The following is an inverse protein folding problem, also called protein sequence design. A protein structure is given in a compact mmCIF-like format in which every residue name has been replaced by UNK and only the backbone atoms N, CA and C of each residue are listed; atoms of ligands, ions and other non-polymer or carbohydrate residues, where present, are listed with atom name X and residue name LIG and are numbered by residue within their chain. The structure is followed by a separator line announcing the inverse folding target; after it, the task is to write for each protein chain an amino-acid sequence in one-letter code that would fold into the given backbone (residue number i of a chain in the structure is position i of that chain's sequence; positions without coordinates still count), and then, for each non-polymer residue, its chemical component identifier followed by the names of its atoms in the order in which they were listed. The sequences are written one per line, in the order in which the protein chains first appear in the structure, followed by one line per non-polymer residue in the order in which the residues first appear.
data_IF_859523642984
#
_entry.id   IF_859523642984
#
_cell.length_a   1.000
_cell.length_b   1.000
_cell.length_c   1.000
_cell.angle_alpha   90.00
_cell.angle_beta   90.00
_cell.angle_gamma   90.00
#
_symmetry.space_group_name_H-M   'P 1'
#
loop_
_entity.id
_entity.type
_entity.pdbx_description
1 polymer ?
#
# COMPACT_ATOMS: atom_id res chain seq x y z
N UNK A 1 -8.69 -15.60 28.95
CA UNK A 1 -8.40 -15.26 27.86
C UNK A 1 -6.80 -14.64 26.99
N UNK A 2 -6.71 -13.31 27.47
CA UNK A 2 -4.64 -12.64 26.70
C UNK A 2 -4.03 -14.18 26.63
N UNK A 3 -3.68 -14.59 27.83
CA UNK A 3 -2.58 -15.58 28.36
C UNK A 3 -3.02 -17.32 27.12
N UNK A 4 -4.60 -17.26 27.02
CA UNK A 4 -4.65 -18.20 26.22
C UNK A 4 -4.30 -17.94 24.69
N UNK A 5 -4.51 -17.21 24.34
CA UNK A 5 -4.45 -16.23 22.92
C UNK A 5 -2.92 -16.36 23.04
N UNK A 6 -2.31 -15.64 23.75
CA UNK A 6 -0.32 -16.03 23.26
C UNK A 6 0.14 -17.24 23.24
N UNK A 7 -0.55 -18.36 23.63
CA UNK A 7 -0.71 -19.23 23.73
C UNK A 7 -0.75 -20.07 22.38
N UNK A 8 -1.82 -19.33 21.54
CA UNK A 8 -2.30 -20.07 20.28
C UNK A 8 -1.75 -18.85 19.01
N UNK A 9 -0.72 -18.65 19.26
CA UNK A 9 0.17 -18.23 17.73
C UNK A 9 -0.35 -16.85 17.12
N UNK A 10 -1.31 -16.19 17.78
CA UNK A 10 -2.26 -15.30 17.13
C UNK A 10 -2.05 -14.90 15.55
N UNK A 11 -0.76 -14.57 15.43
CA UNK A 11 -0.35 -13.94 14.40
C UNK A 11 0.13 -14.47 13.30
N UNK A 12 -0.18 -16.18 13.01
CA UNK A 12 0.22 -17.09 12.43
C UNK A 12 -1.04 -17.55 12.19
N UNK A 13 -2.00 -18.42 13.33
CA UNK A 13 -3.06 -18.79 13.15
C UNK A 13 -4.50 -17.99 13.84
N UNK A 14 -4.39 -16.79 13.10
CA UNK A 14 -5.47 -16.04 13.34
C UNK A 14 -6.99 -16.31 13.07
N UNK A 15 -7.03 -16.70 11.77
CA UNK A 15 -8.70 -17.61 11.99
C UNK A 15 -9.30 -18.32 12.90
N UNK A 16 -8.26 -19.47 13.14
CA UNK A 16 -8.64 -20.38 14.64
C UNK A 16 -8.54 -19.33 15.96
N UNK A 17 -7.64 -18.41 16.13
CA UNK A 17 -7.79 -17.61 17.09
C UNK A 17 -9.35 -16.87 17.51
N UNK A 18 -9.60 -16.30 16.49
CA UNK A 18 -10.99 -15.94 16.11
C UNK A 18 -12.65 -16.93 16.40
N UNK A 19 -12.12 -17.89 16.01
CA UNK A 19 -13.10 -19.08 16.11
C UNK A 19 -12.98 -19.66 17.68
N UNK A 20 -12.14 -19.46 18.26
CA UNK A 20 -12.12 -19.91 19.81
C UNK A 20 -12.46 -18.59 20.17
N UNK A 21 -12.48 -17.46 19.98
CA UNK A 21 -12.82 -15.90 20.31
C UNK A 21 -14.39 -16.44 21.05
N UNK A 22 -14.89 -16.30 19.39
CA UNK A 22 -16.55 -16.52 19.15
C UNK A 22 -17.24 -17.66 19.87
N UNK A 23 -16.65 -18.60 19.79
CA UNK A 23 -17.26 -19.77 21.17
C UNK A 23 -16.73 -19.92 22.52
N UNK A 24 -15.62 -18.50 22.74
CA UNK A 24 -15.69 -18.44 24.36
C UNK A 24 -16.59 -17.54 24.88
N UNK A 25 -16.43 -16.05 23.72
CA UNK A 25 -17.84 -15.20 24.28
C UNK A 25 -19.31 -15.63 23.94
N UNK A 26 -19.30 -16.34 23.25
CA UNK A 26 -20.53 -17.32 23.17
C UNK A 26 -21.16 -18.16 24.24
N UNK A 27 -20.19 -17.91 25.72
CA UNK A 27 -20.39 -18.50 26.91
C UNK A 27 -20.27 -18.00 27.77
N UNK A 28 -19.67 -16.64 28.19
CA UNK A 28 -19.53 -15.68 28.92
C UNK A 28 -19.90 -14.21 28.80
N UNK A 29 -20.51 -13.78 29.72
CA UNK A 29 -21.19 -13.06 29.94
C UNK A 29 -20.54 -11.51 29.05
N UNK A 30 -21.20 -10.51 28.44
CA UNK A 30 -21.06 -9.22 27.81
C UNK A 30 -20.37 -8.60 28.92
N UNK A 31 -20.77 -8.27 30.36
CA UNK A 31 -20.30 -7.19 30.83
C UNK A 31 -18.72 -7.60 31.43
N UNK A 32 -18.19 -9.20 31.20
CA UNK A 32 -16.80 -9.32 31.23
C UNK A 32 -15.98 -9.69 30.29
N UNK A 33 -16.47 -9.32 29.37
CA UNK A 33 -15.79 -9.63 28.01
C UNK A 33 -14.97 -8.02 27.90
N UNK A 34 -16.39 -7.14 27.47
CA UNK A 34 -15.88 -5.61 27.73
C UNK A 34 -15.16 -5.48 28.70
N UNK A 35 -15.12 -5.82 29.83
CA UNK A 35 -13.95 -5.38 30.74
C UNK A 35 -12.89 -5.85 30.93
N UNK A 36 -12.33 -6.41 29.78
CA UNK A 36 -10.43 -6.56 29.27
C UNK A 36 -10.68 -5.52 28.46
N UNK A 37 -11.03 -4.83 27.80
CA UNK A 37 -10.40 -3.77 26.77
C UNK A 37 -11.00 -2.14 27.89
N UNK A 38 -11.52 -2.09 28.64
CA UNK A 38 -12.05 -0.89 29.29
C UNK A 38 -10.58 -0.25 30.03
N UNK A 39 -10.36 1.06 30.02
CA UNK A 39 -9.53 1.65 30.37
C UNK A 39 -10.19 2.77 31.59
N UNK A 40 -9.43 2.70 32.63
CA UNK A 40 -9.87 4.01 33.14
C UNK A 40 -9.96 5.27 33.23
N UNK A 41 -9.12 5.64 31.71
CA UNK A 41 -9.09 6.77 31.42
C UNK A 41 -10.55 7.54 30.61
N UNK A 42 -11.19 6.74 30.24
CA UNK A 42 -12.99 7.29 30.14
C UNK A 42 -11.98 7.32 28.40
N UNK A 43 -11.44 7.30 27.91
CA UNK A 43 -10.66 7.31 26.46
C UNK A 43 -11.53 6.47 25.31
N UNK A 44 -11.92 4.98 26.03
CA UNK A 44 -12.48 4.08 25.25
C UNK A 44 -11.07 3.71 24.09
N UNK A 45 -10.18 3.78 24.66
CA UNK A 45 -9.24 3.43 23.81
C UNK A 45 -7.89 2.65 24.46
N UNK A 46 -7.19 1.55 23.80
CA UNK A 46 -6.00 0.69 24.33
C UNK A 46 -5.29 1.36 23.93
N UNK A 47 -4.28 1.75 25.29
CA UNK A 47 -3.06 2.80 24.30
C UNK A 47 -1.81 2.02 23.85
N UNK A 48 -1.09 2.64 23.20
CA UNK A 48 -0.15 1.84 21.62
C UNK A 48 0.75 1.01 22.54
N UNK A 49 1.15 1.65 23.77
CA UNK A 49 2.20 0.80 24.49
C UNK A 49 1.90 -0.12 25.02
N UNK A 50 1.14 -0.02 25.55
CA UNK A 50 -0.17 -1.53 25.95
C UNK A 50 -0.72 -2.71 24.91
N UNK A 51 -0.81 -2.13 23.99
CA UNK A 51 -1.18 -3.09 22.28
C UNK A 51 -0.08 -3.85 22.47
N UNK A 52 -0.76 -5.70 22.11
CA UNK A 52 -0.25 -6.61 21.67
C UNK A 52 -0.70 -7.45 20.37
N UNK A 53 -0.60 -7.99 19.83
CA UNK A 53 -1.21 -9.17 19.14
C UNK A 53 -2.71 -9.75 19.17
N UNK A 54 -2.69 -10.28 20.58
CA UNK A 54 -3.67 -10.67 21.32
C UNK A 54 -4.60 -9.79 22.00
N UNK A 55 -4.28 -8.83 22.02
CA UNK A 55 -5.32 -7.62 22.79
C UNK A 55 -5.88 -7.02 21.66
N UNK A 56 -5.18 -6.69 20.32
CA UNK A 56 -5.62 -6.23 18.53
C UNK A 56 -6.33 -7.03 18.58
N UNK A 57 -6.15 -8.47 18.00
CA UNK A 57 -7.09 -9.66 17.64
C UNK A 57 -8.94 -9.52 18.69
N UNK A 58 -8.32 -9.37 19.93
CA UNK A 58 -9.31 -9.69 20.87
C UNK A 58 -10.35 -8.30 20.86
N UNK A 59 -10.04 -7.23 20.66
CA UNK A 59 -10.62 -6.33 20.82
C UNK A 59 -11.21 -6.02 19.30
N UNK A 60 -10.88 -6.67 18.36
CA UNK A 60 -11.04 -6.68 16.72
C UNK A 60 -12.39 -7.71 17.07
N UNK A 61 -12.60 -8.87 17.05
CA UNK A 61 -13.46 -9.48 17.58
C UNK A 61 -13.95 -9.25 18.05
N UNK A 62 -14.15 -8.90 19.38
CA UNK A 62 -14.98 -8.34 20.04
C UNK A 62 -15.97 -7.61 19.70
N UNK A 63 -15.44 -6.20 18.96
CA UNK A 63 -16.23 -4.97 18.63
C UNK A 63 -17.46 -6.05 17.47
N UNK A 64 -16.84 -7.13 16.38
CA UNK A 64 -17.61 -7.40 15.52
C UNK A 64 -18.31 -7.98 15.83
N UNK A 65 -18.31 -9.35 17.22
CA UNK A 65 -19.15 -9.72 17.81
C UNK A 65 -20.50 -9.30 18.87
N UNK A 66 -19.75 -8.06 19.29
CA UNK A 66 -20.96 -7.09 19.86
C UNK A 66 -21.92 -6.71 18.42
N UNK A 67 -21.53 -6.02 17.64
CA UNK A 67 -22.19 -5.73 17.06
C UNK A 67 -23.12 -7.06 15.93
N UNK A 68 -22.68 -8.27 16.30
CA UNK A 68 -23.91 -9.20 16.00
C UNK A 68 -24.98 -9.52 16.65
N UNK A 69 -24.77 -9.14 18.15
CA UNK A 69 -25.67 -8.90 18.83
C UNK A 69 -27.18 -8.01 18.81
N UNK A 70 -26.94 -7.32 17.90
CA UNK A 70 -27.85 -5.71 17.46
C UNK A 70 -27.87 -4.85 18.95
N UNK A 71 -29.69 -4.38 19.65
CA UNK A 71 -28.98 -3.27 20.13
C UNK A 71 -28.33 -3.71 21.34
N UNK A 72 -28.41 -4.69 22.14
CA UNK A 72 -27.82 -5.11 23.37
C UNK A 72 -26.31 -5.36 23.01
N UNK A 73 -25.96 -5.25 22.05
CA UNK A 73 -24.42 -5.71 21.72
C UNK A 73 -23.79 -4.08 21.74
N UNK A 74 -24.74 -3.42 20.84
CA UNK A 74 -24.59 -2.09 20.38
C UNK A 74 -24.22 -1.24 22.08
N UNK A 75 -25.30 -1.17 23.37
CA UNK A 75 -24.57 -0.49 24.38
C UNK A 75 -23.53 -1.14 25.02
N UNK A 76 -22.37 -2.47 24.97
CA UNK A 76 -21.71 -2.63 25.39
C UNK A 76 -20.48 -1.98 24.21
N UNK A 77 -20.70 -1.79 23.08
CA UNK A 77 -19.73 -1.66 21.78
C UNK A 77 -19.43 0.00 22.27
N UNK A 78 -20.53 0.99 22.63
CA UNK A 78 -20.33 2.50 23.20
C UNK A 78 -19.40 2.35 24.47
N UNK A 79 -18.87 1.48 25.08
CA UNK A 79 -18.03 1.42 26.16
C UNK A 79 -17.04 0.89 25.67
N UNK A 80 -16.46 0.59 24.64
CA UNK A 80 -15.06 0.20 24.14
C UNK A 80 -14.48 0.97 22.83
N UNK A 81 -15.26 1.62 22.17
CA UNK A 81 -14.94 1.97 21.02
C UNK A 81 -15.54 3.58 21.22
N UNK A 82 -14.41 4.42 20.77
CA UNK A 82 -14.70 5.67 20.56
C UNK A 82 -15.09 6.18 19.55
N UNK A 83 -15.63 7.79 19.83
CA UNK A 83 -16.35 8.83 18.76
C UNK A 83 -15.36 8.63 17.18
N UNK A 84 -16.08 8.23 15.77
CA UNK A 84 -15.06 7.40 14.80
C UNK A 84 -13.83 8.68 14.57
N UNK A 85 -14.12 9.84 14.98
CA UNK A 85 -13.24 10.96 14.59
C UNK A 85 -12.27 10.80 16.18
N UNK A 86 -12.01 10.41 16.81
CA UNK A 86 -11.40 10.03 17.84
C UNK A 86 -10.52 8.38 17.65
N UNK A 87 -11.17 7.78 17.26
CA UNK A 87 -10.55 6.33 16.70
C UNK A 87 -9.67 6.62 15.16
N UNK A 88 -10.32 7.79 14.47
CA UNK A 88 -9.49 8.13 13.31
C UNK A 88 -7.86 8.63 13.52
N UNK A 89 -7.87 9.28 14.70
CA UNK A 89 -6.51 9.79 14.85
C UNK A 89 -5.83 8.98 15.55
N UNK A 90 -6.36 8.14 16.22
CA UNK A 90 -5.91 6.87 17.17
C UNK A 90 -5.07 6.15 15.66
N UNK A 91 -5.73 5.84 15.21
CA UNK A 91 -5.25 4.58 13.75
C UNK A 91 -4.13 5.76 13.22
N UNK A 92 -4.39 7.03 12.78
CA UNK A 92 -3.71 7.29 12.06
C UNK A 92 -1.97 7.85 12.97
N UNK A 93 -2.20 7.80 13.91
CA UNK A 93 -1.16 7.75 14.68
C UNK A 93 -0.35 6.83 14.99
N UNK A 94 -1.34 5.50 14.89
CA UNK A 94 -0.26 4.26 14.94
C UNK A 94 0.76 3.90 13.69
N UNK A 95 -0.32 4.16 12.59
CA UNK A 95 0.42 3.88 11.39
C UNK A 95 1.76 4.64 11.04
N UNK A 96 1.37 6.21 11.07
CA UNK A 96 2.48 7.08 11.27
C UNK A 96 3.89 6.77 11.71
N UNK A 97 3.49 5.88 12.97
CA UNK A 97 4.96 5.44 13.73
C UNK A 97 5.51 4.38 12.87
N UNK A 98 5.08 3.88 12.31
CA UNK A 98 5.85 2.68 11.29
C UNK A 98 7.22 3.54 10.74
N UNK A 99 8.58 2.26 11.54
CA UNK A 99 9.68 3.11 10.95
C UNK A 99 10.33 2.77 9.41
N UNK A 100 10.70 3.44 9.31
CA UNK A 100 11.25 3.63 7.62
C UNK A 100 12.37 2.53 7.94
N UNK A 101 12.32 1.30 6.87
CA UNK A 101 13.28 -0.14 6.76
C UNK A 101 14.42 0.55 6.00
N UNK A 102 15.65 0.41 6.47
CA UNK A 102 16.78 0.76 6.43
C UNK A 102 17.81 -0.40 5.80
N UNK A 103 18.84 -0.65 4.52
CA UNK A 103 19.61 -1.41 4.66
C UNK A 103 20.17 -2.84 6.06
N UNK A 104 20.44 -2.21 6.86
CA UNK A 104 20.72 -2.69 7.88
C UNK A 104 19.82 -3.31 8.57
N UNK A 105 18.82 -2.75 9.08
CA UNK A 105 17.76 -3.70 9.42
C UNK A 105 17.18 -4.33 8.90
N UNK A 106 17.24 -5.33 7.55
CA UNK A 106 16.83 -6.41 6.80
C UNK A 106 17.47 -7.19 7.24
N UNK A 107 18.30 -6.76 7.75
CA UNK A 107 19.22 -8.66 8.28
C UNK A 107 19.29 -8.70 9.39
N UNK A 108 18.30 -7.75 10.57
CA UNK A 108 17.88 -7.69 11.83
C UNK A 108 16.52 -8.71 12.29
N UNK A 109 16.55 -9.94 12.41
CA UNK A 109 15.74 -10.94 12.37
C UNK A 109 14.43 -10.26 13.69
N UNK A 110 15.03 -9.63 14.25
CA UNK A 110 14.17 -9.27 15.79
C UNK A 110 13.95 -8.21 15.53
N UNK A 111 13.72 -7.42 14.55
CA UNK A 111 13.70 -5.89 14.57
C UNK A 111 12.31 -6.32 13.10
N UNK A 112 12.96 -7.40 12.38
CA UNK A 112 11.50 -7.67 11.23
C UNK A 112 10.16 -8.58 12.40
N UNK A 113 10.81 -9.26 12.92
CA UNK A 113 9.55 -10.18 14.04
C UNK A 113 8.92 -8.87 14.70
N UNK A 114 9.03 -7.81 15.31
CA UNK A 114 8.69 -6.99 16.03
C UNK A 114 7.60 -5.99 14.59
N UNK A 115 8.72 -5.64 13.68
CA UNK A 115 7.80 -4.93 11.96
C UNK A 115 6.50 -5.50 12.23
N UNK A 116 6.29 -7.07 12.30
CA UNK A 116 5.41 -7.82 11.50
C UNK A 116 4.42 -7.56 12.55
N UNK A 117 4.76 -8.13 14.05
CA UNK A 117 3.85 -8.04 14.92
C UNK A 117 2.87 -6.82 15.10
N UNK A 118 3.91 -5.63 14.62
CA UNK A 118 3.21 -3.88 14.01
C UNK A 118 2.22 -4.11 13.19
N UNK A 119 2.59 -4.58 12.07
CA UNK A 119 1.77 -4.48 10.83
C UNK A 119 0.55 -5.29 11.45
N UNK A 120 0.99 -6.69 12.06
CA UNK A 120 -0.62 -7.43 12.21
C UNK A 120 -1.52 -6.62 13.29
N UNK A 121 -1.09 -6.22 14.07
CA UNK A 121 -1.63 -5.24 15.18
C UNK A 121 -2.58 -3.71 14.30
N UNK A 122 -1.70 -3.56 13.25
CA UNK A 122 -2.40 -2.61 12.52
C UNK A 122 -3.48 -2.90 11.48
N UNK A 123 -3.10 -3.90 10.81
CA UNK A 123 -4.40 -4.99 10.39
C UNK A 123 -5.28 -4.84 11.33
N UNK A 124 -5.74 -5.18 12.40
CA UNK A 124 -6.79 -5.49 12.98
C UNK A 124 -7.22 -4.38 13.89
N UNK A 125 -6.70 -2.97 13.65
CA UNK A 125 -6.97 -1.77 13.67
C UNK A 125 -7.85 -1.14 13.20
N UNK A 126 -7.23 -1.38 11.36
CA UNK A 126 -8.18 -0.93 10.51
C UNK A 126 -9.41 -1.69 9.96
N UNK A 127 -9.43 -2.85 10.37
CA UNK A 127 -10.67 -3.99 10.97
C UNK A 127 -11.56 -3.04 11.82
N UNK A 128 -11.45 -3.24 12.98
CA UNK A 128 -11.98 -2.58 13.59
C UNK A 128 -13.79 -1.21 13.52
N UNK A 129 -12.45 -0.48 12.10
CA UNK A 129 -13.34 0.26 11.62
C UNK A 129 -14.67 0.23 11.04
N UNK A 130 -14.79 -1.11 10.45
CA UNK A 130 -16.10 -1.62 10.17
C UNK A 130 -16.87 -1.42 11.25
N UNK A 131 -16.88 -1.60 12.82
CA UNK A 131 -17.52 -1.39 13.79
C UNK A 131 -18.30 -0.08 14.95
N UNK A 132 -17.28 1.24 13.75
CA UNK A 132 -17.46 2.14 14.04
C UNK A 132 -19.14 2.76 14.12
N UNK A 133 -19.70 3.65 14.70
CA UNK A 133 -20.96 4.58 13.94
C UNK A 133 -20.47 5.66 13.03
N UNK A 134 -20.87 5.53 11.65
CA UNK A 134 -20.53 6.42 10.35
C UNK A 134 -21.51 6.71 10.35
N UNK A 135 -22.72 7.29 10.94
CA UNK A 135 -24.12 8.07 10.54
C UNK A 135 -23.80 9.34 10.84
N UNK A 136 -22.47 9.69 11.56
CA UNK A 136 -22.34 10.84 11.78
C UNK A 136 -21.65 11.32 10.48
N UNK A 137 -21.91 12.31 9.79
CA UNK A 137 -21.18 13.09 8.65
C UNK A 137 -19.68 13.91 8.93
N UNK A 138 -19.65 13.94 10.36
CA UNK A 138 -18.07 14.59 10.70
C UNK A 138 -17.28 13.61 11.00
N UNK A 139 -17.81 12.34 11.91
CA UNK A 139 -16.72 11.16 11.81
C UNK A 139 -16.81 10.49 11.13
N UNK A 140 -17.66 10.14 9.54
CA UNK A 140 -17.28 9.64 8.51
C UNK A 140 -16.72 10.23 7.92
N UNK A 141 -16.05 11.67 8.01
CA UNK A 141 -15.38 12.31 7.13
C UNK A 141 -14.06 12.66 7.08
N UNK A 142 -14.60 12.52 8.45
CA UNK A 142 -13.12 12.45 8.99
C UNK A 142 -11.99 11.12 8.92
N UNK A 143 -12.67 9.84 9.04
CA UNK A 143 -12.04 8.59 8.44
C UNK A 143 -11.69 8.77 7.42
N UNK A 144 -12.52 9.15 6.45
CA UNK A 144 -12.18 9.13 4.78
C UNK A 144 -10.73 10.15 4.65
N UNK A 145 -10.79 11.14 5.34
CA UNK A 145 -9.55 11.94 5.21
C UNK A 145 -7.94 10.91 5.95
N UNK A 146 -8.38 10.53 6.72
CA UNK A 146 -7.19 9.86 7.15
C UNK A 146 -6.85 8.48 6.61
N UNK A 147 -8.05 7.70 5.89
CA UNK A 147 -7.76 7.14 5.18
C UNK A 147 -6.97 7.58 3.58
N UNK A 148 -7.23 8.64 3.59
CA UNK A 148 -6.50 8.96 2.32
C UNK A 148 -5.46 9.08 2.48
N UNK A 149 -4.93 10.26 3.87
CA UNK A 149 -3.77 10.26 4.23
C UNK A 149 -2.34 8.99 4.40
N UNK A 150 -3.19 7.98 4.76
CA UNK A 150 -2.74 7.18 5.30
C UNK A 150 -2.33 5.99 3.87
N UNK A 151 -3.05 6.51 2.52
CA UNK A 151 -2.71 5.56 1.11
C UNK A 151 -1.53 6.78 0.93
N UNK A 152 -1.43 8.11 1.07
CA UNK A 152 -0.81 8.59 0.63
C UNK A 152 1.13 8.91 1.19
N UNK A 153 0.77 8.32 2.21
CA UNK A 153 1.77 8.26 3.37
C UNK A 153 3.00 7.46 2.52
N UNK A 154 4.08 7.60 2.57
CA UNK A 154 5.39 6.37 1.63
C UNK A 154 5.72 5.41 2.20
N UNK A 155 5.46 5.81 4.20
CA UNK A 155 6.32 4.37 4.88
C UNK A 155 5.12 3.84 5.26
N UNK A 156 3.73 4.18 4.24
CA UNK A 156 2.38 3.03 5.36
C UNK A 156 2.96 1.90 4.44
N UNK A 157 2.88 0.42 5.34
CA UNK A 157 3.47 -0.73 4.73
C UNK A 157 2.21 -1.16 4.21
N UNK A 158 2.87 -1.78 2.85
CA UNK A 158 1.96 -2.72 2.08
C UNK A 158 1.16 -3.82 2.10
N UNK A 159 1.33 -4.22 3.32
CA UNK A 159 0.51 -5.23 4.30
C UNK A 159 -0.69 -4.65 4.30
N UNK A 160 -1.06 -3.31 4.70
CA UNK A 160 -2.30 -2.32 4.90
C UNK A 160 -3.26 -1.91 3.70
N UNK A 161 -2.18 -1.94 2.87
CA UNK A 161 -2.23 -0.71 2.09
C UNK A 161 -3.80 -1.26 1.43
N UNK A 162 -4.24 -2.72 1.13
CA UNK A 162 -5.38 -3.53 0.51
C UNK A 162 -6.61 -3.22 1.65
N UNK A 163 -6.42 -3.98 2.92
CA UNK A 163 -7.52 -3.15 4.18
C UNK A 163 -7.58 -1.73 4.27
N UNK A 164 -6.53 -0.76 4.11
CA UNK A 164 -7.01 0.52 3.79
C UNK A 164 -7.84 0.95 2.50
N UNK A 165 -7.29 0.42 1.82
CA UNK A 165 -8.25 1.04 0.23
C UNK A 165 -10.17 0.04 0.31
N UNK A 166 -10.08 -1.75 1.30
CA UNK A 166 -11.12 -1.61 1.17
C UNK A 166 -11.85 -0.75 2.26
N UNK A 167 -11.53 -0.37 3.43
CA UNK A 167 -12.26 0.56 4.18
C UNK A 167 -12.84 1.60 3.51
N UNK A 168 -11.84 2.23 2.55
CA UNK A 168 -11.95 3.95 2.09
C UNK A 168 -13.07 3.70 1.21
N UNK A 169 -13.28 2.17 0.43
CA UNK A 169 -14.15 2.16 -0.96
C UNK A 169 -15.29 1.99 -0.10
N UNK A 170 -15.51 1.52 0.61
CA UNK A 170 -16.78 0.87 1.64
C UNK A 170 -18.05 2.15 2.20
N UNK A 171 -16.91 3.46 2.66
CA UNK A 171 -17.43 4.40 3.50
C UNK A 171 -18.21 5.08 2.29
N UNK A 172 -17.54 5.18 1.35
CA UNK A 172 -18.13 6.26 -0.26
C UNK A 172 -19.21 5.52 -0.36
N UNK A 173 -20.07 6.25 -0.55
CA UNK A 173 -21.52 5.96 -1.30
C UNK A 173 -21.98 6.05 -2.60
N UNK A 174 -21.24 7.06 -3.18
CA UNK A 174 -21.20 7.65 -4.40
C UNK A 174 -19.92 7.02 -5.28
N UNK A 175 -20.63 6.74 -6.62
CA UNK A 175 -19.62 5.93 -7.44
C UNK A 175 -18.50 7.29 -8.12
N UNK A 176 -18.99 8.41 -8.42
CA UNK A 176 -18.08 9.34 -8.62
C UNK A 176 -17.27 9.96 -7.98
N UNK A 177 -17.90 10.71 -6.51
CA UNK A 177 -16.67 10.42 -5.55
C UNK A 177 -15.84 9.89 -5.17
N UNK A 178 -15.85 8.72 -5.22
CA UNK A 178 -15.28 6.96 -5.26
C UNK A 178 -14.35 7.60 -6.18
N UNK A 179 -14.29 7.55 -7.47
CA UNK A 179 -14.01 7.79 -8.63
C UNK A 179 -12.90 8.83 -8.54
N UNK A 180 -13.60 10.03 -8.00
CA UNK A 180 -12.93 11.30 -7.48
C UNK A 180 -11.83 11.04 -6.64
N UNK A 181 -11.83 10.87 -5.38
CA UNK A 181 -10.59 10.19 -4.01
C UNK A 181 -9.78 9.43 -4.81
N UNK A 182 -10.46 8.29 -5.39
CA UNK A 182 -8.87 7.40 -5.67
C UNK A 182 -7.94 8.19 -6.58
N UNK A 183 -8.85 8.77 -7.69
CA UNK A 183 -7.44 9.69 -8.67
C UNK A 183 -6.74 10.70 -8.31
N UNK A 184 -7.27 10.92 -7.33
CA UNK A 184 -6.80 12.16 -6.55
C UNK A 184 -5.55 11.10 -5.78
N UNK A 185 -5.57 10.31 -4.99
CA UNK A 185 -4.83 9.45 -4.20
C UNK A 185 -3.52 8.70 -5.25
N UNK A 186 -4.27 8.47 -6.37
CA UNK A 186 -3.46 8.17 -7.22
C UNK A 186 -2.49 9.04 -7.79
N UNK A 187 -2.61 9.94 -8.25
CA UNK A 187 -2.38 11.41 -8.83
C UNK A 187 -1.25 11.62 -7.79
N UNK A 188 -1.40 11.87 -6.29
CA UNK A 188 -0.28 12.53 -5.19
C UNK A 188 0.46 11.88 -5.10
N UNK A 189 0.34 10.48 -4.88
CA UNK A 189 1.61 9.36 -4.85
C UNK A 189 2.26 9.06 -5.95
N UNK A 190 2.01 9.56 -7.24
CA UNK A 190 2.53 9.47 -8.46
C UNK A 190 3.47 10.66 -8.88
N UNK A 191 3.16 12.19 -8.10
CA UNK A 191 3.96 13.39 -8.26
C UNK A 191 5.06 13.35 -7.93
N UNK A 192 5.21 12.67 -6.95
CA UNK A 192 7.16 12.68 -6.15
C UNK A 192 8.08 11.70 -7.35
N UNK A 193 7.16 11.19 -7.61
CA UNK A 193 8.20 9.88 -8.42
C UNK A 193 8.28 10.70 -9.77
N UNK A 194 7.05 11.29 -10.22
CA UNK A 194 7.57 12.00 -12.18
C UNK A 194 8.63 13.29 -11.59
N UNK A 195 7.95 14.20 -10.63
CA UNK A 195 9.03 15.10 -10.55
C UNK A 195 10.48 14.41 -10.15
N UNK A 196 11.20 13.64 -9.75
CA UNK A 196 12.79 13.60 -9.76
C UNK A 196 13.10 12.58 -10.97
N UNK A 197 12.46 12.35 -12.07
CA UNK A 197 12.50 12.00 -13.20
C UNK A 197 13.53 13.32 -14.23
N UNK A 198 14.84 12.73 -13.99
CA UNK A 198 16.34 13.02 -15.41
C UNK A 198 16.04 14.78 -15.52
N UNK A 199 17.50 15.51 -15.34
CA UNK A 199 18.04 16.96 -15.98
C UNK A 199 16.68 17.08 -17.06
N UNK A 200 16.48 17.56 -17.57
CA UNK A 200 15.61 18.17 -18.97
C UNK A 200 16.94 18.45 -20.15
N UNK A 201 17.80 18.45 -19.59
CA UNK A 201 18.70 18.43 -20.96
C UNK A 201 19.39 16.84 -21.11
N UNK A 202 19.24 16.22 -20.33
CA UNK A 202 19.70 14.54 -20.13
C UNK A 202 18.67 13.67 -21.27
N UNK A 203 17.56 14.30 -20.50
CA UNK A 203 16.30 13.14 -21.35
C UNK A 203 16.04 13.79 -23.13
N UNK A 204 16.26 15.04 -22.89
CA UNK A 204 15.91 15.38 -24.34
C UNK A 204 17.28 15.42 -25.40
N UNK A 205 19.13 15.41 -24.76
CA UNK A 205 20.06 14.59 -25.12
C UNK A 205 19.52 13.03 -25.86
N UNK A 206 19.49 12.57 -24.98
CA UNK A 206 18.75 10.73 -25.17
C UNK A 206 18.27 10.92 -27.08
N UNK A 207 16.64 11.70 -26.46
CA UNK A 207 15.90 11.62 -27.40
C UNK A 207 15.97 12.01 -28.77
N UNK A 208 17.20 13.06 -28.90
CA UNK A 208 17.60 13.63 -29.95
C UNK A 208 18.65 12.27 -30.68
N UNK A 209 19.75 11.84 -29.78
CA UNK A 209 20.18 10.64 -30.03
C UNK A 209 19.38 9.83 -30.70
N UNK A 210 18.00 9.56 -29.76
CA UNK A 210 17.47 7.70 -30.70
C UNK A 210 16.82 8.45 -32.02
N UNK A 211 16.47 10.03 -31.94
CA UNK A 211 15.77 10.16 -33.66
C UNK A 211 16.61 9.86 -34.78
N UNK A 212 17.88 11.04 -34.09
CA UNK A 212 18.95 10.85 -35.17
C UNK A 212 19.46 9.38 -35.44
N UNK A 213 19.63 8.31 -35.29
CA UNK A 213 19.58 7.12 -34.89
C UNK A 213 18.26 6.47 -36.06
N UNK A 214 17.03 6.88 -35.53
CA UNK A 214 15.99 6.50 -36.46
C UNK A 214 16.09 6.79 -37.84
N UNK A 215 16.71 7.84 -38.15
CA UNK A 215 16.68 8.98 -39.58
C UNK A 215 17.72 8.09 -40.31
N UNK A 216 18.72 7.58 -39.44
CA UNK A 216 20.02 6.74 -40.62
C UNK A 216 19.51 5.93 -40.59
N UNK A 217 18.96 4.82 -40.14
CA UNK A 217 18.08 3.54 -40.07
C UNK A 217 17.46 3.32 -40.94
N UNK A 218 16.78 4.72 -40.84
CA UNK A 218 15.40 4.93 -42.36
C UNK A 218 16.50 5.29 -44.18
N UNK A 219 17.26 6.16 -43.68
CA UNK A 219 17.90 6.63 -44.83
C UNK A 219 19.17 5.29 -45.33
N UNK A 220 19.70 4.37 -44.48
CA UNK A 220 20.48 3.37 -44.81
C UNK A 220 19.34 1.71 -45.58
N UNK A 221 18.30 2.20 -45.16
CA UNK A 221 17.18 1.16 -45.82
C UNK A 221 16.55 1.29 -46.75
N UNK A 222 16.44 2.92 -47.23
CA UNK A 222 16.53 2.90 -48.18
C UNK A 222 17.22 3.55 -48.86
N UNK A 223 18.68 3.48 -48.48
CA UNK A 223 19.65 3.32 -49.99
C UNK A 223 19.76 1.91 -50.12
N UNK A 224 19.82 0.52 -48.87
CA UNK A 224 19.92 -0.80 -49.60
C UNK A 224 18.79 -1.13 -50.22
N UNK A 225 17.58 -0.64 -50.11
CA UNK A 225 16.52 -1.24 -51.32
C UNK A 225 16.98 -0.36 -52.78
N UNK A 226 17.57 0.94 -52.96
CA UNK A 226 17.80 1.31 -53.97
C UNK A 226 19.21 0.34 -54.58
N UNK A 227 20.17 0.03 -53.86
CA UNK A 227 21.45 -0.96 -54.12
C UNK A 227 21.04 -2.23 -54.87
N UNK A 228 19.84 -3.13 -54.32
CA UNK A 228 19.28 -4.16 -54.35
C UNK A 228 18.90 -3.89 -55.59
N UNK A 229 17.64 -2.87 -55.97
CA UNK A 229 16.79 -2.62 -57.24
C UNK A 229 18.27 -2.94 -58.55
N UNK A 230 19.47 -1.87 -58.01
CA UNK A 230 20.47 -2.12 -59.40
C UNK A 230 21.54 -2.82 -59.25
N UNK A 231 21.36 -3.85 -58.38
CA UNK A 231 22.05 -5.05 -58.19
C UNK A 231 23.55 -4.84 -57.91
N UNK A 232 24.05 -3.77 -57.10
CA UNK A 232 24.88 -3.65 -56.61
C UNK A 232 25.12 -4.22 -55.43
N UNK A 233 25.83 -5.37 -55.04
CA UNK A 233 25.90 -6.30 -54.07
C UNK A 233 26.85 -6.14 -53.39
N UNK A 234 27.90 -5.01 -53.82
CA UNK A 234 29.26 -4.95 -52.81
C UNK A 234 28.44 -3.58 -52.32
N UNK A 235 27.72 -2.65 -52.59
CA UNK A 235 27.31 -1.58 -51.86
C UNK A 235 26.15 -2.27 -50.72
N UNK A 236 25.62 -3.15 -51.16
CA UNK A 236 24.10 -3.15 -50.77
C UNK A 236 24.85 -4.13 -49.37
N UNK A 237 25.96 -4.97 -49.34
CA UNK A 237 26.83 -5.55 -48.67
C UNK A 237 27.12 -4.64 -47.34
N UNK A 238 27.75 -3.81 -48.06
CA UNK A 238 28.04 -2.40 -46.78
C UNK A 238 26.64 -1.73 -46.27
N UNK A 239 26.07 -1.57 -46.73
CA UNK A 239 24.59 -1.11 -46.19
C UNK A 239 24.08 -1.89 -44.48
N UNK A 240 24.06 -3.34 -45.50
CA UNK A 240 23.54 -4.26 -44.14
C UNK A 240 24.07 -4.15 -43.33
N UNK A 241 25.79 -4.31 -42.99
CA UNK A 241 26.57 -4.11 -41.73
C UNK A 241 26.70 -2.93 -40.93
N UNK A 242 26.73 -1.69 -42.12
CA UNK A 242 26.32 -0.39 -41.44
C UNK A 242 24.66 -0.41 -40.66
N UNK A 243 23.54 -0.87 -41.29
CA UNK A 243 22.00 -1.00 -40.52
C UNK A 243 22.43 -1.86 -39.27
N UNK A 244 23.23 -3.12 -39.40
CA UNK A 244 23.50 -4.03 -38.27
C UNK A 244 23.81 -2.70 -36.99
N UNK A 245 25.03 -2.17 -37.54
CA UNK A 245 25.44 -1.60 -36.09
C UNK A 245 24.55 -0.58 -35.83
N UNK A 246 24.03 0.25 -36.62
CA UNK A 246 23.07 1.40 -36.18
C UNK A 246 21.92 0.34 -35.13
N UNK A 247 21.20 -0.54 -35.34
CA UNK A 247 20.48 -1.35 -34.40
C UNK A 247 21.36 -1.98 -33.07
N UNK A 248 22.68 -2.25 -33.23
CA UNK A 248 22.91 -2.63 -31.93
C UNK A 248 23.01 -1.80 -31.18
N UNK A 249 23.10 -0.91 -31.59
CA UNK A 249 23.51 1.24 -31.06
C UNK A 249 22.20 1.45 -30.43
N UNK A 250 21.06 1.22 -31.46
CA UNK A 250 19.59 1.34 -30.69
C UNK A 250 19.51 0.67 -29.14
N UNK A 251 19.88 -0.77 -29.03
CA UNK A 251 19.27 -1.91 -28.43
C UNK A 251 20.42 -1.89 -27.57
N UNK A 252 21.53 -0.84 -27.69
CA UNK A 252 22.24 -0.36 -26.46
C UNK A 252 21.53 0.58 -25.52
N UNK A 253 21.27 1.70 -26.16
CA UNK A 253 20.76 2.62 -25.65
C UNK A 253 19.31 2.71 -24.34
N UNK A 254 18.52 1.64 -25.64
CA UNK A 254 17.66 1.23 -25.05
C UNK A 254 17.96 0.34 -23.12
N UNK A 255 18.58 -0.43 -23.72
CA UNK A 255 19.62 -1.24 -22.04
C UNK A 255 20.06 -0.23 -21.10
N UNK A 256 20.91 0.45 -21.77
CA UNK A 256 21.22 1.99 -20.73
C UNK A 256 20.51 2.83 -20.31
N UNK A 257 19.35 2.75 -20.83
CA UNK A 257 17.93 3.35 -20.04
C UNK A 257 17.10 2.72 -19.26
N UNK A 258 16.96 1.20 -19.31
CA UNK A 258 16.17 -0.08 -18.79
C UNK A 258 17.75 0.17 -16.72
N UNK A 259 18.29 0.04 -17.49
CA UNK A 259 19.80 -0.43 -16.64
C UNK A 259 19.60 0.91 -15.17
N UNK A 260 19.75 2.41 -15.72
CA UNK A 260 19.49 3.32 -14.95
C UNK A 260 17.90 3.80 -14.39
N UNK A 261 17.09 2.93 -14.95
CA UNK A 261 15.95 2.31 -14.49
C UNK A 261 16.01 1.52 -12.76
N UNK A 262 16.80 0.88 -13.12
CA UNK A 262 17.08 -0.22 -12.48
C UNK A 262 17.69 -0.09 -11.11
N UNK A 263 18.87 0.57 -11.49
CA UNK A 263 19.69 1.77 -9.93
C UNK A 263 18.96 2.33 -9.51
N UNK A 264 18.25 3.37 -9.97
CA UNK A 264 16.79 3.98 -8.71
C UNK A 264 16.07 3.57 -8.20
N UNK A 265 16.27 2.06 -8.35
CA UNK A 265 15.19 0.95 -7.49
C UNK A 265 15.94 0.82 -6.51
N UNK A 266 16.99 1.04 -6.37
CA UNK A 266 18.05 1.02 -4.82
C UNK A 266 18.16 1.77 -4.19
N UNK A 267 17.67 2.88 -4.34
CA UNK A 267 18.00 4.05 -3.47
C UNK A 267 16.52 4.72 -3.00
N UNK A 268 15.79 4.28 -1.93
CA UNK A 268 14.55 4.84 -1.40
C UNK A 268 13.26 5.06 -2.48
N UNK A 269 13.44 5.27 -3.95
CA UNK A 269 12.50 5.43 -4.82
C UNK A 269 11.94 3.67 -5.29
N UNK A 270 12.53 2.89 -4.96
CA UNK A 270 11.72 1.83 -5.10
C UNK A 270 11.00 1.18 -4.37
N UNK A 271 10.73 2.02 -3.09
CA UNK A 271 9.56 1.65 -2.01
C UNK A 271 8.78 2.11 -2.47
N UNK A 272 8.67 3.43 -2.66
CA UNK A 272 7.62 4.69 -3.47
C UNK A 272 7.14 4.27 -4.52
N UNK A 273 8.03 3.29 -5.72
CA UNK A 273 7.20 2.98 -6.33
C UNK A 273 6.77 1.35 -6.36
N UNK A 274 7.30 0.89 -5.05
CA UNK A 274 6.18 -0.68 -4.64
C UNK A 274 5.22 -0.49 -3.77
N UNK A 275 5.04 1.03 -3.51
CA UNK A 275 3.81 1.61 -2.21
C UNK A 275 2.49 1.84 -4.00
N UNK A 276 3.12 3.00 -4.69
CA UNK A 276 2.13 2.98 -5.43
C UNK A 276 1.78 2.15 -6.49
N UNK A 277 2.56 1.14 -6.74
CA UNK A 277 1.80 -0.09 -7.56
C UNK A 277 0.93 -0.93 -6.53
N UNK A 278 1.26 -0.84 -5.29
CA UNK A 278 0.08 -1.79 -4.44
C UNK A 278 -1.24 -0.94 -4.01
N UNK A 279 -0.63 0.14 -4.40
CA UNK A 279 -2.09 1.62 -4.29
C UNK A 279 -3.38 1.01 -5.32
N UNK A 280 -2.50 1.13 -6.54
CA UNK A 280 -3.05 0.94 -8.48
C UNK A 280 -3.08 -0.23 -8.12
N UNK A 281 -3.02 -1.41 -8.31
CA UNK A 281 -3.47 -2.56 -8.05
C UNK A 281 -4.72 -2.63 -6.89
N UNK A 282 -4.64 -2.41 -6.17
CA UNK A 282 -5.95 -2.48 -5.28
C UNK A 282 -7.33 -1.85 -5.29
N UNK A 283 -6.59 -0.60 -5.94
CA UNK A 283 -7.94 0.10 -6.56
C UNK A 283 -8.48 -0.33 -7.61
N UNK A 284 -7.82 -0.87 -8.49
CA UNK A 284 -8.02 -1.33 -10.05
C UNK A 284 -9.04 -2.76 -9.86
N UNK A 285 -8.91 -3.68 -8.58
CA UNK A 285 -9.01 -5.01 -8.53
C UNK A 285 -10.49 -4.94 -7.64
N UNK A 286 -10.59 -4.06 -7.03
CA UNK A 286 -11.75 -4.15 -6.12
C UNK A 286 -13.30 -3.62 -6.45
#
# INVERSE_FOLDING_TARGET
ILEFLHRLDVENSSDVAVSVLHSLFSMTPLSELVGICKNDDGRKLIPVETLTPEIALYWCTLCEYLKSKGDEGEEFLEQILPEPAVYAEYLLSYIQGFPVVNEEQKGDFTFIGDLMKREFIGQQLILIMKSLDTSEEGGRKRLLAILQETLILPTTPISLVSLIVERLLHIIRDDNERIQIVTEIISEIRAPIVNVVVDPSDTRKKELKMAEIKVKLIEAKEALENCIAVQDFDQASKLKEEIKILEDAKINLLKETEQLEIKEVHTGKGTMRKHYRSVLFCVTNC
#
